data_IF_590428538101
#
_entry.id   IF_590428538101
#
_cell.length_a   1.000
_cell.length_b   1.000
_cell.length_c   1.000
_cell.angle_alpha   90.00
_cell.angle_beta   90.00
_cell.angle_gamma   90.00
#
_symmetry.space_group_name_H-M   'P 1'
#
loop_
_entity.id
_entity.type
_entity.pdbx_description
1 polymer ?
#
# COMPACT_ATOMS: atom_id res chain seq x y z
N UNK A 1 11.59 23.26 67.21
CA UNK A 1 9.93 22.84 66.59
C UNK A 1 9.50 23.19 64.85
N UNK A 2 10.15 24.75 64.61
CA UNK A 2 9.59 25.44 63.44
C UNK A 2 10.03 24.87 62.21
N UNK A 3 11.22 24.56 62.21
CA UNK A 3 11.39 23.51 60.82
C UNK A 3 10.94 22.15 60.85
N UNK A 4 10.64 21.42 61.28
CA UNK A 4 9.85 20.34 61.59
C UNK A 4 8.61 20.39 60.61
N UNK A 5 8.16 21.68 61.24
CA UNK A 5 6.52 21.50 60.27
C UNK A 5 6.84 21.95 59.07
N UNK A 6 7.60 23.10 58.51
CA UNK A 6 7.77 23.41 57.24
C UNK A 6 8.65 22.12 56.41
N UNK A 7 9.16 21.25 56.77
CA UNK A 7 9.55 19.80 56.18
C UNK A 7 8.43 18.92 55.79
N UNK A 8 7.03 18.74 56.86
CA UNK A 8 5.65 17.94 56.43
C UNK A 8 5.31 18.52 55.91
N UNK A 9 5.03 20.13 55.79
CA UNK A 9 3.96 20.97 54.57
C UNK A 9 5.40 20.68 52.89
N UNK A 10 5.79 20.47 53.08
CA UNK A 10 7.01 21.15 51.48
C UNK A 10 6.86 19.12 50.94
N UNK A 11 6.84 18.01 52.08
CA UNK A 11 6.36 16.84 51.54
C UNK A 11 4.90 16.36 51.06
N UNK A 12 3.94 17.25 51.91
CA UNK A 12 2.71 17.09 51.45
C UNK A 12 1.88 17.95 50.19
N UNK A 13 3.43 19.14 49.75
CA UNK A 13 3.06 19.42 48.45
C UNK A 13 4.01 18.37 47.20
N UNK A 14 4.41 18.29 47.49
CA UNK A 14 4.98 16.43 46.39
C UNK A 14 4.08 15.81 46.12
N UNK A 15 3.05 15.20 47.49
CA UNK A 15 2.36 14.19 47.31
C UNK A 15 0.97 14.64 46.50
N UNK A 16 0.69 16.16 46.26
CA UNK A 16 -0.27 16.36 45.92
C UNK A 16 -0.47 17.00 44.32
N UNK A 17 0.80 16.85 43.96
CA UNK A 17 1.01 16.81 42.18
C UNK A 17 0.27 15.87 41.72
N UNK A 18 -0.86 16.43 41.00
CA UNK A 18 -1.85 15.62 40.05
C UNK A 18 -0.58 14.48 39.00
N UNK A 19 -0.70 13.77 39.19
CA UNK A 19 -0.09 12.59 38.17
C UNK A 19 -1.04 12.56 37.16
N UNK A 20 -1.55 13.54 36.20
CA UNK A 20 -2.01 12.67 34.86
C UNK A 20 -1.52 11.73 34.42
N UNK A 21 -2.02 10.31 34.72
CA UNK A 21 -1.77 9.34 34.28
C UNK A 21 -2.39 8.90 32.73
N UNK A 22 -1.94 9.42 31.30
CA UNK A 22 -2.47 9.06 30.97
C UNK A 22 -2.71 7.86 30.22
N UNK A 23 -3.91 7.06 30.40
CA UNK A 23 -4.27 5.63 29.77
C UNK A 23 -4.73 5.44 28.76
N UNK A 24 -3.80 4.47 27.77
CA UNK A 24 -4.76 4.26 26.30
C UNK A 24 -6.00 3.74 26.43
N UNK A 25 -6.79 4.19 25.67
CA UNK A 25 -8.06 4.57 25.75
C UNK A 25 -8.64 3.11 24.61
N UNK A 26 -9.09 2.05 24.93
CA UNK A 26 -10.10 1.46 23.73
C UNK A 26 -11.38 2.10 23.48
N UNK A 27 -10.61 2.45 21.62
CA UNK A 27 -11.72 2.86 20.88
C UNK A 27 -12.51 2.33 19.71
N UNK A 28 -12.08 0.71 20.26
CA UNK A 28 -12.58 -0.37 19.48
C UNK A 28 -13.96 -0.44 18.95
N UNK A 29 -14.69 -0.01 20.33
CA UNK A 29 -15.95 -0.12 20.03
C UNK A 29 -16.62 0.94 19.42
N UNK A 30 -16.31 2.30 19.68
CA UNK A 30 -16.77 3.47 19.23
C UNK A 30 -16.31 3.66 17.53
N UNK A 31 -15.15 2.93 17.50
CA UNK A 31 -14.95 2.71 15.97
C UNK A 31 -15.51 1.88 15.12
N UNK A 32 -15.57 0.84 15.48
CA UNK A 32 -16.66 -0.52 14.18
C UNK A 32 -17.52 -1.26 15.46
N UNK A 33 -17.92 -1.19 16.67
CA UNK A 33 -18.85 -1.69 16.69
C UNK A 33 -18.74 -3.52 16.72
N UNK A 34 -19.33 -3.88 16.49
CA UNK A 34 -19.49 -5.31 16.12
C UNK A 34 -18.81 -5.96 15.23
N UNK A 35 -17.96 -4.90 13.91
CA UNK A 35 -17.50 -5.51 12.79
C UNK A 35 -15.94 -5.40 13.19
N UNK A 36 -15.55 -5.82 14.47
CA UNK A 36 -14.39 -5.17 14.65
C UNK A 36 -13.01 -6.05 14.95
N UNK A 37 -13.30 -6.98 13.54
CA UNK A 37 -12.36 -7.83 13.47
C UNK A 37 -11.70 -7.74 11.79
N UNK A 38 -10.65 -8.76 11.22
CA UNK A 38 -10.00 -8.70 10.32
C UNK A 38 -8.67 -7.72 10.36
N UNK A 39 -7.75 -7.82 9.26
CA UNK A 39 -6.61 -6.93 9.44
C UNK A 39 -6.92 -5.79 8.30
N UNK A 40 -6.36 -4.64 8.80
CA UNK A 40 -6.08 -3.35 8.48
C UNK A 40 -5.22 -3.58 6.81
N UNK A 41 -5.66 -3.78 5.49
CA UNK A 41 -5.05 -3.82 4.72
C UNK A 41 -4.81 -2.35 3.72
N UNK A 42 -5.36 -1.40 3.73
CA UNK A 42 -5.08 -0.37 2.98
C UNK A 42 -5.96 1.19 3.61
N UNK A 43 -5.93 2.02 3.40
CA UNK A 43 -6.24 3.20 3.19
C UNK A 43 -6.78 4.08 2.01
N UNK A 44 -7.49 4.70 1.61
CA UNK A 44 -7.61 5.64 0.73
C UNK A 44 -9.21 6.21 0.88
N UNK A 45 -9.32 7.54 -0.16
CA UNK A 45 -11.15 8.16 0.12
C UNK A 45 -11.75 7.16 -0.70
N UNK A 46 -12.20 6.01 -1.04
CA UNK A 46 -13.38 5.37 -1.72
C UNK A 46 -14.28 6.14 -1.82
N UNK A 47 -15.08 6.45 -1.02
CA UNK A 47 -16.10 7.51 -1.34
C UNK A 47 -16.30 8.58 -1.80
N UNK A 48 -14.88 9.41 -2.36
CA UNK A 48 -14.55 10.21 -2.85
C UNK A 48 -15.63 11.60 -1.79
N UNK A 49 -15.44 11.27 -0.37
CA UNK A 49 -16.36 12.30 0.41
C UNK A 49 -14.71 12.78 1.82
N UNK A 50 -13.81 13.16 0.92
CA UNK A 50 -12.53 13.54 1.47
C UNK A 50 -12.19 12.90 2.93
N UNK A 51 -12.91 11.76 3.49
CA UNK A 51 -12.59 11.09 4.65
C UNK A 51 -11.76 9.92 4.23
N UNK A 52 -11.07 9.40 4.91
CA UNK A 52 -9.84 8.18 4.94
C UNK A 52 -10.62 7.24 5.50
N UNK A 53 -10.90 6.00 4.52
CA UNK A 53 -11.67 5.10 4.64
C UNK A 53 -10.85 4.45 4.88
N UNK A 54 -11.09 2.95 5.14
CA UNK A 54 -10.37 1.52 6.21
C UNK A 54 -10.73 -0.32 5.08
N UNK A 55 -9.33 -0.18 4.34
CA UNK A 55 -9.68 -1.69 3.88
C UNK A 55 -9.48 -2.49 4.58
N UNK A 56 -10.16 -3.74 4.88
CA UNK A 56 -10.15 -5.05 6.07
C UNK A 56 -9.92 -5.73 5.14
N UNK A 57 -8.89 -7.12 5.18
CA UNK A 57 -8.78 -8.34 5.02
C UNK A 57 -9.94 -9.00 6.12
N UNK A 58 -10.72 -10.20 5.74
CA UNK A 58 -11.07 -10.90 6.73
C UNK A 58 -10.74 -12.56 6.72
N UNK A 59 -10.02 -13.16 7.12
CA UNK A 59 -9.50 -14.37 7.05
C UNK A 59 -8.82 -14.82 5.75
N UNK A 60 -8.02 -13.71 5.27
CA UNK A 60 -7.69 -13.87 4.04
C UNK A 60 -8.61 -14.00 2.74
N UNK A 61 -9.91 -14.27 2.93
CA UNK A 61 -10.69 -14.34 2.24
C UNK A 61 -12.00 -13.66 1.44
N UNK A 62 -12.12 -12.43 2.51
CA UNK A 62 -12.66 -11.19 1.58
C UNK A 62 -12.50 -9.87 1.92
N UNK A 63 -12.74 -8.71 1.48
CA UNK A 63 -12.12 -7.16 1.66
C UNK A 63 -13.40 -6.88 1.49
N UNK A 64 -13.48 -6.15 2.60
CA UNK A 64 -14.57 -5.15 3.31
C UNK A 64 -13.96 -4.11 3.23
N UNK A 65 -14.58 -3.34 2.63
CA UNK A 65 -14.72 -1.35 2.83
C UNK A 65 -15.67 -0.93 3.54
N UNK A 66 -14.03 -0.37 4.92
CA UNK A 66 -15.76 0.21 5.36
C UNK A 66 -15.37 2.10 5.63
N UNK A 67 -16.54 2.33 5.15
CA UNK A 67 -16.61 3.94 5.14
C UNK A 67 -16.36 4.61 6.49
N UNK A 68 -16.18 5.95 6.04
CA UNK A 68 -15.61 6.70 7.46
C UNK A 68 -16.99 7.27 7.58
N UNK A 69 -17.21 7.84 9.01
CA UNK A 69 -18.54 8.52 9.23
C UNK A 69 -18.09 9.64 10.77
N UNK A 70 -18.65 10.67 10.49
CA UNK A 70 -19.03 11.56 11.61
C UNK A 70 -19.43 11.00 12.81
N UNK A 71 -20.47 10.23 13.24
CA UNK A 71 -21.12 9.52 14.34
C UNK A 71 -20.83 8.13 14.01
N UNK A 72 -20.80 7.39 15.79
CA UNK A 72 -20.11 6.06 16.00
C UNK A 72 -21.47 4.88 15.33
N UNK A 73 -21.09 3.89 14.90
CA UNK A 73 -19.55 3.48 14.51
C UNK A 73 -19.07 4.45 13.71
N UNK A 74 -17.85 5.22 13.83
CA UNK A 74 -16.77 5.57 12.78
C UNK A 74 -16.59 4.84 11.85
N UNK A 75 -16.35 3.95 11.51
CA UNK A 75 -16.32 3.25 10.44
C UNK A 75 -17.24 2.11 10.12
N UNK A 76 -17.57 2.03 9.06
CA UNK A 76 -19.19 1.37 8.65
C UNK A 76 -19.05 0.37 7.56
N UNK A 77 -19.15 -0.88 7.56
CA UNK A 77 -18.68 -1.55 6.49
C UNK A 77 -19.84 -1.42 5.67
N UNK A 78 -19.44 -1.38 4.55
CA UNK A 78 -20.41 -0.90 3.21
C UNK A 78 -20.33 -1.94 1.95
N UNK A 79 -19.22 -2.18 1.41
CA UNK A 79 -18.79 -3.00 0.06
C UNK A 79 -18.03 -4.08 1.01
N UNK A 80 -18.17 -5.61 -0.25
CA UNK A 80 -17.70 -6.87 0.02
C UNK A 80 -17.36 -7.38 -0.72
N UNK A 81 -16.31 -7.73 -0.61
CA UNK A 81 -15.58 -8.60 -2.08
C UNK A 81 -15.17 -9.72 -1.57
N UNK A 82 -15.91 -10.94 -2.13
CA UNK A 82 -16.36 -12.33 -0.79
C UNK A 82 -15.35 -13.46 -2.14
N UNK A 83 -14.88 -14.69 -1.00
CA UNK A 83 -15.06 -15.42 -1.83
C UNK A 83 -14.82 -15.87 -3.01
N UNK A 84 -16.29 -15.99 -2.86
CA UNK A 84 -16.52 -16.87 -4.38
C UNK A 84 -16.18 -16.31 -6.02
N UNK A 85 -15.66 -15.01 -5.75
CA UNK A 85 -15.34 -14.59 -6.90
C UNK A 85 -13.48 -14.94 -7.83
N UNK A 86 -13.05 -15.56 -6.31
CA UNK A 86 -12.11 -15.90 -6.73
C UNK A 86 -11.57 -17.28 -7.14
N UNK A 87 -10.96 -17.60 -7.84
CA UNK A 87 -10.79 -19.39 -7.61
C UNK A 87 -10.57 -20.05 -6.70
N UNK A 88 -10.69 -21.76 -7.01
CA UNK A 88 -10.38 -22.30 -5.41
C UNK A 88 -9.17 -22.10 -5.08
N UNK A 89 -9.47 -22.16 -3.47
CA UNK A 89 -8.19 -21.73 -2.79
C UNK A 89 -7.00 -20.71 -2.95
N UNK A 90 -7.77 -19.78 -3.53
CA UNK A 90 -6.84 -18.18 -3.37
C UNK A 90 -7.17 -17.81 -1.61
N UNK A 91 -5.87 -17.08 -1.65
CA UNK A 91 -5.86 -16.46 -0.33
C UNK A 91 -5.78 -15.07 -0.91
N UNK A 92 -6.09 -14.08 -0.47
CA UNK A 92 -6.18 -12.24 -0.29
C UNK A 92 -4.95 -11.80 0.45
N UNK A 93 -4.16 -11.33 -0.49
CA UNK A 93 -2.73 -10.98 0.19
C UNK A 93 -2.52 -9.77 0.63
N UNK A 94 -3.15 -8.81 -0.24
CA UNK A 94 -2.95 -7.12 -0.09
C UNK A 94 -3.76 -6.67 -1.26
N UNK A 95 -4.35 -5.25 -0.57
CA UNK A 95 -5.29 -4.38 -1.38
C UNK A 95 -4.01 -3.19 -1.73
N UNK A 96 -4.66 -2.54 -2.66
CA UNK A 96 -4.10 -1.16 -3.11
C UNK A 96 -5.54 -0.70 -4.02
N UNK A 97 -5.65 0.60 -3.07
CA UNK A 97 -6.80 1.24 -4.01
C UNK A 97 -5.96 2.65 -5.03
N UNK A 98 -6.63 2.80 -6.09
CA UNK A 98 -5.78 3.66 -7.05
C UNK A 98 -6.94 3.52 -8.03
N UNK A 99 -6.64 4.69 -8.71
CA UNK A 99 -7.42 5.18 -10.34
C UNK A 99 -6.23 4.28 -11.53
N UNK A 100 -7.13 3.12 -11.83
CA UNK A 100 -6.43 2.22 -12.52
C UNK A 100 -6.56 2.53 -13.98
N UNK A 101 -8.15 3.20 -14.46
CA UNK A 101 -8.28 2.68 -15.81
C UNK A 101 -8.47 4.96 -15.97
N UNK A 102 -8.13 5.74 -15.35
CA UNK A 102 -7.92 6.94 -15.37
C UNK A 102 -9.36 7.83 -15.05
N UNK A 103 -10.49 7.02 -14.77
CA UNK A 103 -11.85 7.43 -14.89
C UNK A 103 -12.08 8.62 -13.58
N UNK A 104 -10.82 8.60 -12.62
CA UNK A 104 -11.08 9.92 -11.69
C UNK A 104 -12.25 8.96 -10.24
N UNK A 105 -12.33 7.28 -10.79
CA UNK A 105 -13.12 6.87 -9.48
C UNK A 105 -11.85 6.05 -8.83
N UNK A 106 -12.15 5.84 -7.40
CA UNK A 106 -11.35 4.56 -6.95
C UNK A 106 -11.71 3.70 -7.27
N UNK A 107 -11.07 2.85 -8.10
CA UNK A 107 -10.59 1.20 -8.29
C UNK A 107 -10.07 0.68 -6.94
N UNK A 108 -9.94 -0.84 -7.30
CA UNK A 108 -9.61 -1.43 -6.06
C UNK A 108 -9.17 -2.73 -6.63
N UNK A 109 -7.63 -2.60 -6.49
CA UNK A 109 -6.11 -3.92 -6.67
C UNK A 109 -5.93 -4.87 -5.55
N UNK A 110 -6.39 -6.26 -5.73
CA UNK A 110 -6.08 -6.93 -5.07
C UNK A 110 -5.01 -7.60 -5.52
N UNK A 111 -3.90 -8.45 -4.65
CA UNK A 111 -2.98 -9.32 -4.76
C UNK A 111 -3.48 -10.69 -4.12
N UNK A 112 -3.27 -11.34 -4.73
CA UNK A 112 -4.07 -13.14 -4.10
C UNK A 112 -2.72 -13.80 -4.90
N UNK A 113 -2.41 -14.95 -3.79
CA UNK A 113 -2.01 -16.33 -3.89
C UNK A 113 -3.06 -17.56 -4.51
N UNK A 114 -2.83 -18.26 -4.89
CA UNK A 114 -3.33 -20.03 -4.92
C UNK A 114 -2.36 -20.17 -3.94
N UNK A 115 -2.82 -21.07 -2.98
CA UNK A 115 -2.59 -21.95 -1.92
C UNK A 115 -1.44 -23.33 -2.91
N UNK A 116 -0.26 -23.37 -2.13
CA UNK A 116 0.93 -24.02 -2.85
C UNK A 116 1.14 -23.20 -4.36
N UNK A 117 1.29 -22.21 -4.49
CA UNK A 117 1.96 -21.37 -5.63
C UNK A 117 2.57 -20.40 -4.84
N UNK A 118 3.97 -19.84 -4.89
CA UNK A 118 4.75 -18.64 -4.74
C UNK A 118 4.66 -17.63 -5.31
N UNK A 119 3.35 -17.75 -6.40
CA UNK A 119 3.38 -16.51 -7.26
C UNK A 119 2.39 -15.69 -6.92
N UNK A 120 2.33 -14.57 -7.18
CA UNK A 120 1.55 -13.46 -6.84
C UNK A 120 0.41 -13.64 -8.13
N UNK A 121 -1.09 -13.48 -8.01
CA UNK A 121 -2.00 -13.28 -9.11
C UNK A 121 -2.87 -11.43 -8.49
N UNK A 122 -2.97 -10.92 -10.09
CA UNK A 122 -3.45 -9.45 -9.38
C UNK A 122 -4.94 -9.70 -10.28
N UNK A 123 -6.24 -8.75 -9.42
CA UNK A 123 -7.30 -8.67 -9.93
C UNK A 123 -7.80 -7.10 -9.58
N UNK A 124 -7.86 -6.54 -10.73
CA UNK A 124 -8.48 -5.09 -10.16
C UNK A 124 -10.29 -4.98 -10.66
N UNK A 125 -10.79 -4.56 -9.00
CA UNK A 125 -12.36 -4.28 -9.37
C UNK A 125 -12.28 -2.51 -9.47
N UNK A 126 -13.65 -2.68 -10.76
CA UNK A 126 -13.21 -1.20 -10.77
C UNK A 126 -14.31 -0.13 -10.07
N UNK A 127 -14.35 1.15 -9.95
CA UNK A 127 -15.30 1.92 -8.64
C UNK A 127 -16.12 2.22 -10.09
N UNK A 128 -17.47 2.74 -9.37
CA UNK A 128 -18.63 2.64 -10.14
C UNK A 128 -19.61 3.83 -9.22
N UNK A 129 -19.34 4.92 -9.30
CA UNK A 129 -20.22 6.14 -8.38
C UNK A 129 -20.48 5.32 -7.13
N UNK A 130 -19.29 5.48 -6.13
CA UNK A 130 -19.46 5.11 -4.68
C UNK A 130 -19.53 3.51 -4.34
N UNK A 131 -19.69 2.71 -5.72
CA UNK A 131 -19.59 1.00 -5.55
C UNK A 131 -18.37 0.42 -5.85
N UNK A 132 -18.33 -0.68 -6.07
CA UNK A 132 -17.72 -1.57 -6.94
C UNK A 132 -18.25 -2.47 -8.04
N UNK A 133 -17.78 -2.33 -9.58
CA UNK A 133 -18.32 -3.59 -9.96
C UNK A 133 -18.03 -5.08 -9.70
N UNK A 134 -18.23 -5.28 -9.73
CA UNK A 134 -18.18 -6.64 -9.28
C UNK A 134 -18.42 -8.00 -10.02
N UNK A 135 -18.21 -7.82 -11.34
CA UNK A 135 -18.78 -8.73 -12.47
C UNK A 135 -17.94 -7.95 -13.60
N UNK A 136 -17.38 -7.03 -13.74
CA UNK A 136 -16.47 -6.41 -15.00
C UNK A 136 -15.24 -5.98 -14.42
N UNK A 137 -15.28 -6.77 -13.19
CA UNK A 137 -13.27 -6.74 -12.29
C UNK A 137 -12.27 -7.81 -14.01
N UNK A 138 -11.05 -7.65 -13.87
CA UNK A 138 -9.69 -8.24 -14.42
C UNK A 138 -8.88 -9.12 -13.67
N UNK A 139 -8.62 -9.77 -14.24
CA UNK A 139 -7.41 -10.70 -14.01
C UNK A 139 -6.89 -10.51 -14.75
N UNK A 140 -5.47 -10.05 -14.28
CA UNK A 140 -4.03 -9.90 -15.01
C UNK A 140 -3.86 -11.53 -15.64
N UNK A 141 -3.50 -11.25 -16.79
CA UNK A 141 -3.27 -12.86 -17.79
C UNK A 141 -1.36 -12.95 -17.56
N UNK A 142 -0.53 -12.47 -16.39
CA UNK A 142 0.20 -12.96 -16.18
C UNK A 142 1.00 -12.98 -14.14
N UNK A 143 1.48 -13.83 -14.15
CA UNK A 143 1.21 -13.44 -12.32
C UNK A 143 2.88 -12.51 -12.53
N UNK A 144 2.94 -12.51 -11.25
CA UNK A 144 4.28 -12.14 -9.92
C UNK A 144 5.02 -13.13 -9.94
N UNK A 145 6.46 -13.07 -9.66
CA UNK A 145 7.35 -13.88 -8.46
C UNK A 145 7.36 -13.50 -6.99
N UNK A 146 7.04 -12.36 -6.62
CA UNK A 146 6.36 -11.48 -5.70
C UNK A 146 5.84 -10.56 -5.84
N UNK A 147 4.93 -9.75 -4.22
CA UNK A 147 4.73 -8.85 -4.35
C UNK A 147 4.87 -8.10 -5.52
N UNK A 148 4.10 -7.04 -6.58
CA UNK A 148 4.11 -6.21 -7.73
C UNK A 148 3.82 -4.76 -6.59
N UNK A 149 4.96 -3.39 -7.31
CA UNK A 149 4.88 -2.35 -7.01
C UNK A 149 4.09 -1.70 -7.77
N UNK A 150 2.98 -0.91 -7.46
CA UNK A 150 2.26 -0.23 -8.11
C UNK A 150 2.66 1.54 -8.18
N UNK A 151 2.76 2.14 -9.42
CA UNK A 151 3.56 3.05 -9.49
C UNK A 151 3.39 3.82 -10.98
N UNK A 152 3.26 4.67 -11.04
CA UNK A 152 3.31 5.39 -12.21
C UNK A 152 4.67 5.61 -12.49
N UNK A 153 4.77 4.94 -13.74
CA UNK A 153 5.76 4.47 -14.81
C UNK A 153 6.04 4.98 -15.90
N UNK A 154 5.39 6.07 -16.43
CA UNK A 154 5.05 6.15 -18.23
C UNK A 154 5.34 8.10 -17.88
N UNK A 155 4.74 7.79 -16.34
CA UNK A 155 4.34 9.56 -16.29
C UNK A 155 3.13 10.07 -16.69
N UNK A 156 1.78 9.36 -16.77
CA UNK A 156 1.15 9.89 -17.62
C UNK A 156 -0.47 9.87 -16.34
N UNK A 157 0.16 9.92 -14.94
CA UNK A 157 -0.59 9.98 -13.84
C UNK A 157 -1.48 8.92 -13.73
N UNK A 158 -1.68 7.89 -14.19
CA UNK A 158 -2.40 6.62 -14.13
C UNK A 158 -1.54 5.69 -12.60
N UNK A 159 -1.92 4.87 -12.17
CA UNK A 159 -1.29 3.84 -11.40
C UNK A 159 -0.80 2.47 -12.96
N UNK A 160 0.57 2.28 -12.71
CA UNK A 160 0.76 1.09 -13.90
C UNK A 160 1.49 0.13 -12.60
N UNK A 161 1.27 -1.45 -12.77
CA UNK A 161 1.93 -2.34 -11.92
C UNK A 161 3.16 -2.76 -12.47
N UNK A 162 4.02 -2.61 -11.99
CA UNK A 162 5.84 -3.11 -12.12
C UNK A 162 6.11 -4.31 -11.11
N UNK A 163 6.79 -5.77 -12.10
CA UNK A 163 7.41 -6.22 -11.16
C UNK A 163 7.78 -7.53 -11.80
N UNK A 164 7.74 -8.51 -11.37
CA UNK A 164 8.87 -9.89 -11.91
C UNK A 164 8.17 -10.98 -12.28
N UNK A 165 7.99 -11.32 -13.70
CA UNK A 165 6.94 -12.08 -14.20
C UNK A 165 7.82 -13.33 -15.17
N UNK A 166 8.06 -14.48 -14.61
CA UNK A 166 8.92 -15.56 -15.63
C UNK A 166 9.69 -15.05 -15.33
N UNK A 167 10.69 -14.18 -14.27
CA UNK A 167 12.05 -13.79 -14.69
C UNK A 167 12.57 -12.82 -15.08
N UNK A 168 11.47 -11.98 -16.07
CA UNK A 168 10.99 -10.79 -16.18
C UNK A 168 11.02 -9.58 -15.62
N UNK A 169 11.78 -8.61 -15.89
CA UNK A 169 11.00 -7.47 -15.49
C UNK A 169 10.10 -6.72 -15.67
N UNK A 170 8.94 -6.74 -15.71
CA UNK A 170 7.77 -5.98 -16.87
C UNK A 170 6.95 -4.82 -15.66
N UNK A 171 6.46 -4.50 -16.74
CA UNK A 171 5.56 -3.18 -16.34
C UNK A 171 3.79 -3.15 -17.17
N UNK A 172 2.94 -3.56 -16.38
CA UNK A 172 1.78 -3.29 -16.94
C UNK A 172 1.10 -2.21 -16.58
N UNK A 173 0.47 -1.82 -18.08
CA UNK A 173 -0.38 -0.45 -18.11
C UNK A 173 -1.70 -0.81 -18.15
N UNK A 174 -2.58 -0.48 -17.30
CA UNK A 174 -3.87 -0.52 -17.42
C UNK A 174 -4.82 0.39 -18.63
N UNK A 175 -4.72 0.44 -19.90
CA UNK A 175 -5.10 0.95 -20.69
C UNK A 175 -7.26 1.29 -21.58
N UNK A 176 -7.61 1.60 -20.67
CA UNK A 176 -9.04 1.39 -21.16
C UNK A 176 -9.36 -0.11 -20.47
N UNK A 177 -9.31 -0.36 -19.48
CA UNK A 177 -9.23 -1.59 -18.57
C UNK A 177 -8.35 -2.67 -19.24
N UNK A 178 -7.97 -2.67 -20.05
CA UNK A 178 -7.03 -3.38 -20.86
C UNK A 178 -5.97 -3.30 -20.66
N UNK A 179 -5.03 -4.79 -19.82
CA UNK A 179 -3.71 -4.87 -19.48
C UNK A 179 -2.67 -4.66 -20.65
N UNK A 180 -1.78 -3.80 -20.69
CA UNK A 180 -0.89 -4.18 -21.84
C UNK A 180 0.47 -4.06 -21.29
N UNK A 181 1.53 -4.98 -21.28
CA UNK A 181 2.81 -5.51 -20.83
C UNK A 181 4.21 -5.13 -21.60
N UNK A 182 4.96 -4.86 -20.94
CA UNK A 182 5.91 -3.92 -21.62
C UNK A 182 7.37 -4.38 -20.73
N UNK A 183 8.05 -4.70 -21.51
CA UNK A 183 9.54 -4.97 -20.72
C UNK A 183 10.04 -3.48 -19.90
N UNK A 184 10.02 -3.27 -18.20
CA UNK A 184 10.50 -2.09 -17.85
C UNK A 184 11.83 -1.99 -17.86
N UNK A 185 13.11 -2.78 -17.76
CA UNK A 185 14.51 -2.74 -17.89
C UNK A 185 14.73 -3.19 -19.05
N UNK A 186 15.53 -2.04 -19.77
CA UNK A 186 16.64 -2.99 -20.97
C UNK A 186 17.81 -3.98 -20.48
N UNK A 187 17.84 -4.48 -19.37
CA UNK A 187 18.62 -5.22 -19.23
C UNK A 187 17.97 -5.98 -18.02
N UNK A 188 18.20 -7.42 -18.46
CA UNK A 188 17.71 -8.40 -17.67
C UNK A 188 18.65 -8.33 -16.04
N UNK A 189 17.80 -8.02 -15.27
CA UNK A 189 18.11 -7.68 -13.48
C UNK A 189 17.22 -8.81 -12.66
N UNK A 190 18.61 -9.43 -12.50
CA UNK A 190 17.70 -10.73 -10.94
C UNK A 190 17.46 -10.10 -9.78
N UNK A 191 16.28 -9.82 -9.46
CA UNK A 191 15.61 -8.98 -8.92
C UNK A 191 15.61 -9.48 -7.15
N UNK A 192 15.89 -9.20 -6.47
CA UNK A 192 15.89 -10.32 -4.55
C UNK A 192 14.35 -10.76 -4.35
N UNK A 193 13.79 -11.53 -3.59
CA UNK A 193 13.03 -11.93 -3.29
C UNK A 193 13.38 -12.05 -1.75
N UNK A 194 12.06 -11.41 -1.35
CA UNK A 194 11.26 -10.61 -1.13
C UNK A 194 12.03 -9.30 -1.71
N UNK A 195 11.45 -8.34 -2.76
CA UNK A 195 12.38 -7.24 -3.16
C UNK A 195 11.85 -6.32 -2.18
N UNK A 196 12.47 -5.09 -1.94
CA UNK A 196 11.89 -3.82 -1.25
C UNK A 196 12.77 -2.57 -2.23
N UNK A 197 11.61 -1.36 -2.42
CA UNK A 197 10.79 -0.68 -3.24
C UNK A 197 11.35 0.71 -2.64
N UNK A 198 11.65 1.96 -2.97
CA UNK A 198 11.66 3.40 -2.21
C UNK A 198 11.64 4.13 -3.61
N UNK A 199 10.87 4.99 -3.19
CA UNK A 199 10.87 6.36 -4.35
C UNK A 199 11.29 8.01 -3.41
N UNK A 200 12.52 8.05 -4.78
CA UNK A 200 13.39 9.12 -3.87
C UNK A 200 13.87 9.79 -5.31
N UNK A 201 13.42 11.13 -4.90
CA UNK A 201 14.28 12.16 -5.81
C UNK A 201 15.50 11.86 -5.75
N UNK A 202 16.11 11.45 -6.64
CA UNK A 202 18.00 11.33 -6.49
C UNK A 202 18.42 12.69 -7.04
N UNK A 203 17.96 13.12 -7.97
CA UNK A 203 18.87 14.20 -9.06
C UNK A 203 18.01 15.51 -8.29
N UNK A 204 17.39 15.49 -7.86
CA UNK A 204 16.94 16.71 -7.09
C UNK A 204 15.89 17.81 -8.28
N UNK A 205 15.32 16.55 -9.12
CA UNK A 205 14.09 17.24 -10.42
C UNK A 205 13.13 17.60 -10.04
N UNK A 206 12.34 17.26 -8.90
CA UNK A 206 11.41 17.41 -8.05
C UNK A 206 10.32 16.08 -8.72
N UNK A 207 11.19 15.08 -9.33
CA UNK A 207 10.14 14.45 -9.73
C UNK A 207 10.51 12.77 -8.82
N UNK A 208 10.13 12.03 -8.57
CA UNK A 208 10.33 11.41 -7.74
C UNK A 208 11.16 9.62 -8.59
N UNK A 209 11.98 9.19 -7.95
CA UNK A 209 12.45 8.30 -9.25
C UNK A 209 12.76 7.01 -8.37
N UNK A 210 12.98 5.88 -8.80
CA UNK A 210 12.61 4.61 -8.07
C UNK A 210 13.81 3.96 -7.68
N UNK A 211 14.07 3.52 -6.62
CA UNK A 211 15.16 2.36 -6.21
C UNK A 211 14.67 1.20 -5.71
N UNK A 212 15.52 0.20 -6.63
CA UNK A 212 15.07 -1.09 -6.25
C UNK A 212 16.05 -1.44 -5.38
N UNK A 213 15.68 -2.97 -4.72
CA UNK A 213 17.06 -3.77 -4.43
C UNK A 213 17.14 -4.81 -5.22
N UNK A 214 17.67 -5.16 -6.26
CA UNK A 214 18.41 -6.48 -6.79
C UNK A 214 19.31 -7.20 -5.56
N UNK A 215 20.52 -8.36 -5.72
CA UNK A 215 21.14 -8.82 -5.56
C UNK A 215 22.57 -8.02 -5.47
N UNK A 216 22.30 -7.19 -6.15
CA UNK A 216 23.49 -5.33 -6.23
C UNK A 216 22.39 -4.68 -6.04
N UNK A 217 22.62 -4.06 -5.51
CA UNK A 217 21.26 -2.40 -5.70
C UNK A 217 21.73 -1.65 -7.03
N UNK A 218 20.73 -1.74 -7.44
CA UNK A 218 20.05 -0.99 -9.03
C UNK A 218 18.71 0.18 -8.45
N UNK A 219 19.59 1.25 -9.30
CA UNK A 219 18.47 2.46 -9.07
C UNK A 219 17.82 2.44 -10.71
N UNK A 220 16.23 2.65 -10.30
CA UNK A 220 15.66 2.65 -11.55
C UNK A 220 14.84 3.84 -11.76
N UNK A 221 15.13 4.31 -13.07
CA UNK A 221 14.85 5.79 -12.90
C UNK A 221 13.02 5.29 -13.76
N UNK A 222 12.08 5.74 -13.45
CA UNK A 222 10.87 5.82 -14.12
C UNK A 222 11.14 6.98 -14.53
N UNK A 223 10.83 6.95 -16.02
CA UNK A 223 11.23 8.00 -17.01
C UNK A 223 9.66 9.19 -16.96
N UNK A 224 9.89 10.17 -17.04
CA UNK A 224 8.83 11.01 -17.55
C UNK A 224 8.54 11.87 -19.01
N UNK A 225 8.15 11.96 -19.59
CA UNK A 225 8.14 12.27 -20.65
C UNK A 225 8.95 13.42 -21.41
N UNK A 226 9.92 13.44 -21.21
CA UNK A 226 10.85 13.84 -22.44
C UNK A 226 12.69 13.60 -22.50
N UNK A 227 13.01 13.47 -23.63
CA UNK A 227 14.01 12.98 -24.04
C UNK A 227 14.69 11.33 -23.37
N UNK A 228 15.01 10.40 -24.83
CA UNK A 228 16.01 9.39 -24.75
C UNK A 228 16.51 8.60 -24.38
N UNK A 229 16.34 7.92 -24.43
CA UNK A 229 17.26 6.18 -23.97
C UNK A 229 18.28 6.48 -22.83
N UNK A 230 18.46 5.83 -20.95
CA UNK A 230 19.18 6.12 -20.46
C UNK A 230 19.84 4.81 -20.67
N UNK A 231 21.33 4.61 -20.86
CA UNK A 231 22.20 3.30 -20.34
C UNK A 231 22.50 3.05 -19.00
N UNK A 232 22.68 2.07 -18.42
CA UNK A 232 22.89 1.83 -17.17
C UNK A 232 24.66 1.63 -17.47
N UNK A 233 25.65 2.39 -17.17
CA UNK A 233 26.71 2.26 -16.20
C UNK A 233 27.17 1.94 -15.03
N UNK A 234 27.26 0.34 -15.00
CA UNK A 234 27.10 0.10 -13.32
C UNK A 234 28.56 0.89 -13.27
N UNK A 235 28.15 2.01 -11.81
CA UNK A 235 29.68 2.09 -11.13
C UNK A 235 28.82 1.52 -9.83
N UNK A 236 29.71 0.57 -9.17
CA UNK A 236 29.46 -0.20 -7.57
C UNK A 236 30.11 0.97 -6.93
N UNK A 237 28.72 1.65 -6.20
CA UNK A 237 29.19 2.06 -5.04
C UNK A 237 29.21 1.06 -3.46
N UNK A 238 30.52 1.25 -3.21
CA UNK A 238 30.87 0.87 -1.80
C UNK A 238 30.27 0.82 -0.40
N UNK A 239 29.40 -0.18 0.17
CA UNK A 239 29.02 0.24 1.48
C UNK A 239 29.48 0.54 2.28
N UNK A 240 29.87 1.68 2.70
CA UNK A 240 30.26 3.00 3.99
C UNK A 240 30.15 4.37 3.61
N UNK A 241 28.91 4.41 4.26
CA UNK A 241 28.24 5.81 4.95
C UNK A 241 27.19 5.67 5.73
N UNK A 242 27.07 5.52 7.30
CA UNK A 242 26.07 5.40 8.05
C UNK A 242 25.91 6.81 7.98
N UNK A 243 24.09 6.95 7.82
CA UNK A 243 23.35 8.24 8.24
C UNK A 243 23.02 8.45 9.73
N UNK A 244 23.89 9.24 10.23
CA UNK A 244 23.50 9.42 11.16
C UNK A 244 22.44 10.73 11.17
N UNK A 245 21.56 11.05 11.94
CA UNK A 245 20.11 11.60 11.61
C UNK A 245 20.60 12.94 12.02
#
# INVERSE_FOLDING_TARGET
>A
MWKLKCNILACLLLFLGQYNTFALQDVTADLFAAENYGTVAAFGDFYADKQTDMFIIRAQTEVVIFQADSKIPYFKPKIHIKKDIFPRDTIITSVVPGDYDGDSQMDVLLTTQILDSKQTTVFIFWGNNQTLDMSGWIMLNKTFTDQPLVMDFNGDMIPDIFGVTNAVTEVCYVTNRIPVWRNALSLAVNMRIPHSNAFIDLNKDLTAGVSIAPKVPVIIKAKWPQETSLSLNGTQYSPTSYLQF
#
